data_IF_191267244463
#
_entry.id   IF_191267244463
#
_cell.length_a   1.000
_cell.length_b   1.000
_cell.length_c   1.000
_cell.angle_alpha   90.00
_cell.angle_beta   90.00
_cell.angle_gamma   90.00
#
_symmetry.space_group_name_H-M   'P 1'
#
loop_
_entity.id
_entity.type
_entity.pdbx_description
1 polymer ?
#
# COMPACT_ATOMS: atom_id res chain seq x y z
N UNK A 1 -8.00 3.17 18.58
CA UNK A 1 -7.60 4.32 17.76
C UNK A 1 -8.35 4.19 16.38
N UNK A 2 -8.81 5.15 15.76
CA UNK A 2 -9.26 5.43 14.58
C UNK A 2 -7.97 5.51 13.24
N UNK A 3 -7.88 4.66 12.36
CA UNK A 3 -6.74 5.12 10.94
C UNK A 3 -7.54 5.84 9.89
N UNK A 4 -7.39 6.63 9.28
CA UNK A 4 -8.18 7.01 7.93
C UNK A 4 -7.27 7.40 6.95
N UNK A 5 -7.71 6.26 6.17
CA UNK A 5 -6.17 6.32 4.83
C UNK A 5 -7.36 6.73 3.61
N UNK A 6 -6.41 7.84 3.55
CA UNK A 6 -7.04 8.53 1.77
C UNK A 6 -5.82 7.94 0.69
N UNK A 7 -6.64 7.20 -0.11
CA UNK A 7 -5.85 6.52 -1.31
C UNK A 7 -6.18 6.81 -2.44
N UNK A 8 -5.83 6.55 -3.78
CA UNK A 8 -6.32 6.97 -5.22
C UNK A 8 -6.31 5.60 -5.93
N UNK A 9 -7.22 5.03 -6.01
CA UNK A 9 -7.63 3.77 -7.24
C UNK A 9 -6.91 4.52 -8.55
N UNK A 10 -6.36 3.40 -9.02
CA UNK A 10 -5.82 3.56 -10.47
C UNK A 10 -6.91 3.21 -11.96
N UNK A 11 -7.96 2.07 -11.11
CA UNK A 11 -9.07 1.31 -12.07
C UNK A 11 -10.03 2.02 -11.37
N UNK A 12 -10.93 2.00 -12.53
CA UNK A 12 -12.75 2.25 -11.95
C UNK A 12 -13.25 0.75 -11.94
N UNK A 13 -14.78 0.22 -11.69
CA UNK A 13 -15.06 -0.53 -11.58
C UNK A 13 -16.83 -0.35 -10.55
N UNK A 14 -17.36 -1.29 -10.40
CA UNK A 14 -18.77 -1.20 -9.52
C UNK A 14 -18.70 -1.80 -8.17
N UNK A 15 -17.64 -2.44 -7.68
CA UNK A 15 -17.52 -3.14 -6.08
C UNK A 15 -16.05 -3.25 -6.28
N UNK A 16 -15.63 -2.92 -4.23
CA UNK A 16 -14.49 -3.00 -4.21
C UNK A 16 -14.17 -3.61 -2.79
N UNK A 17 -13.16 -4.21 -2.43
CA UNK A 17 -12.88 -4.86 -1.79
C UNK A 17 -11.04 -4.46 -1.07
N UNK A 18 -10.69 -4.15 0.54
CA UNK A 18 -9.57 -3.39 0.75
C UNK A 18 -8.66 -5.11 1.17
N UNK A 19 -7.46 -5.08 1.55
CA UNK A 19 -7.25 -6.05 2.44
C UNK A 19 -6.29 -5.21 3.44
N UNK A 20 -6.38 -5.86 4.92
CA UNK A 20 -5.61 -5.30 6.05
C UNK A 20 -4.40 -6.51 6.34
N UNK A 21 -3.16 -5.99 6.25
CA UNK A 21 -1.86 -7.02 6.43
C UNK A 21 -1.87 -6.64 7.96
N UNK A 22 -1.67 -8.07 9.07
CA UNK A 22 -0.20 -7.82 9.97
C UNK A 22 0.90 -8.81 9.79
N UNK A 23 1.35 -8.79 8.52
CA UNK A 23 2.49 -9.78 8.19
C UNK A 23 3.70 -9.65 9.32
N UNK A 24 3.94 -8.29 9.15
CA UNK A 24 5.06 -8.10 10.10
C UNK A 24 5.27 -7.72 11.79
N UNK A 25 3.74 -8.45 12.29
CA UNK A 25 2.99 -8.25 13.92
C UNK A 25 3.24 -9.80 14.79
N UNK A 26 4.16 -9.01 15.76
CA UNK A 26 4.12 -10.54 16.55
C UNK A 26 2.80 -11.32 17.40
N UNK A 27 1.90 -10.37 17.02
CA UNK A 27 0.74 -10.78 18.13
C UNK A 27 -0.59 -10.32 17.29
N UNK A 28 -1.72 -11.18 17.52
CA UNK A 28 -3.10 -10.86 16.77
C UNK A 28 -3.39 -9.36 16.85
N UNK A 29 -4.12 -8.81 15.98
CA UNK A 29 -4.45 -7.65 15.85
C UNK A 29 -5.72 -7.22 16.30
N UNK A 30 -6.76 -6.86 16.76
CA UNK A 30 -7.97 -6.79 16.61
C UNK A 30 -8.34 -5.59 15.59
N UNK A 31 -9.27 -5.75 14.69
CA UNK A 31 -9.95 -4.93 14.17
C UNK A 31 -11.35 -4.78 14.73
N UNK A 32 -12.02 -3.91 15.36
CA UNK A 32 -13.34 -3.32 15.80
C UNK A 32 -14.71 -3.24 15.13
N UNK A 33 -14.09 -2.61 14.09
CA UNK A 33 -14.80 -1.92 12.99
C UNK A 33 -14.14 -1.61 11.82
N UNK A 34 -14.32 -1.31 10.57
CA UNK A 34 -13.93 -0.30 9.64
C UNK A 34 -14.66 -0.45 8.56
N UNK A 35 -15.43 1.12 7.64
CA UNK A 35 -15.85 1.90 6.69
C UNK A 35 -14.45 1.95 5.53
N UNK A 36 -15.82 1.93 4.54
CA UNK A 36 -15.38 2.66 3.11
C UNK A 36 -15.93 3.59 2.39
N UNK A 37 -15.51 4.88 2.10
CA UNK A 37 -16.02 5.97 1.55
C UNK A 37 -15.54 6.94 0.28
N UNK A 38 -16.22 7.62 -0.37
CA UNK A 38 -15.43 8.78 -1.07
C UNK A 38 -15.03 9.86 -0.15
N UNK A 39 -13.79 10.00 -0.81
CA UNK A 39 -13.08 11.12 0.29
C UNK A 39 -14.05 12.65 -0.60
N UNK A 40 -13.51 13.84 0.47
CA UNK A 40 -13.84 15.03 -0.21
C UNK A 40 -13.16 16.07 -0.26
N UNK A 41 -13.11 17.09 -1.65
CA UNK A 41 -12.31 17.51 -2.10
C UNK A 41 -10.81 16.95 -2.40
N UNK A 42 -9.95 17.68 -2.34
CA UNK A 42 -8.39 17.27 -2.83
C UNK A 42 -7.38 17.03 -1.72
N UNK A 43 -7.91 16.87 -0.73
CA UNK A 43 -6.90 16.84 0.43
C UNK A 43 -7.15 16.57 1.80
N UNK A 44 -7.21 15.94 3.10
CA UNK A 44 -7.96 15.91 4.32
C UNK A 44 -8.28 14.73 5.11
N UNK A 45 -8.86 14.70 5.56
CA UNK A 45 -9.45 13.31 6.47
C UNK A 45 -11.45 13.44 6.08
N UNK A 46 -11.84 14.32 5.56
CA UNK A 46 -13.36 14.18 5.34
C UNK A 46 -13.82 13.59 4.09
N UNK A 47 -14.60 13.05 4.58
CA UNK A 47 -15.66 12.19 3.57
C UNK A 47 -16.74 12.48 2.97
N UNK A 48 -17.66 12.45 1.68
CA UNK A 48 -18.45 13.25 1.44
C UNK A 48 -19.54 11.94 2.26
N UNK A 49 -20.18 13.15 2.49
CA UNK A 49 -21.77 13.03 3.06
C UNK A 49 -22.47 11.67 2.84
N UNK A 50 -22.87 10.91 3.93
CA UNK A 50 -23.19 9.56 3.00
C UNK A 50 -22.93 8.79 2.41
N UNK A 51 -21.62 9.21 2.18
CA UNK A 51 -21.06 7.96 1.20
C UNK A 51 -20.10 6.76 2.22
N UNK A 52 -20.48 6.76 3.47
CA UNK A 52 -19.49 5.91 4.33
C UNK A 52 -20.51 4.59 4.18
N UNK A 53 -19.74 3.38 3.63
CA UNK A 53 -20.21 2.10 3.87
C UNK A 53 -19.49 1.12 4.95
N UNK A 54 -20.04 0.75 6.02
CA UNK A 54 -19.57 0.27 6.58
C UNK A 54 -19.04 -1.29 6.38
N UNK A 55 -18.12 -1.90 6.40
CA UNK A 55 -18.03 -3.52 5.78
C UNK A 55 -17.62 -4.57 6.87
N UNK A 56 -17.46 -5.85 6.33
CA UNK A 56 -17.85 -6.47 6.82
C UNK A 56 -16.38 -7.93 6.83
N UNK A 57 -16.04 -8.59 7.73
CA UNK A 57 -15.17 -9.47 7.78
C UNK A 57 -15.62 -11.35 7.82
N UNK A 58 -16.00 -11.92 6.33
CA UNK A 58 -16.58 -13.13 6.40
C UNK A 58 -18.43 -12.90 7.22
N UNK A 59 -18.63 -11.63 7.00
CA UNK A 59 -20.04 -11.26 7.62
C UNK A 59 -19.63 -10.52 8.94
N UNK A 60 -18.96 -10.36 9.66
CA UNK A 60 -18.53 -10.02 11.05
C UNK A 60 -18.02 -8.18 11.16
N UNK A 61 -18.25 -7.91 11.70
CA UNK A 61 -18.14 -6.06 11.77
C UNK A 61 -16.69 -6.10 12.32
N UNK A 62 -16.51 -7.22 13.12
CA UNK A 62 -14.75 -7.41 14.14
C UNK A 62 -14.22 -8.55 13.90
N UNK A 63 -12.90 -8.46 13.47
CA UNK A 63 -12.22 -9.65 13.06
C UNK A 63 -10.55 -9.52 13.74
N UNK A 64 -10.21 -10.42 14.14
CA UNK A 64 -8.67 -10.71 14.94
C UNK A 64 -7.68 -10.86 13.37
N UNK A 65 -7.10 -10.10 13.33
CA UNK A 65 -5.69 -10.47 11.90
C UNK A 65 -4.25 -11.51 12.81
N UNK A 66 -4.41 -12.76 12.70
CA UNK A 66 -3.18 -13.23 13.46
C UNK A 66 -1.98 -12.74 12.87
N UNK A 67 -1.35 -13.05 13.92
CA UNK A 67 0.43 -12.60 13.85
C UNK A 67 1.15 -13.35 12.13
N UNK A 68 1.75 -12.77 11.31
CA UNK A 68 2.14 -12.67 9.91
C UNK A 68 1.04 -13.06 8.91
N UNK A 69 -0.53 -12.98 9.49
CA UNK A 69 -1.59 -13.03 8.87
C UNK A 69 -2.29 -11.24 7.75
N UNK A 70 -2.71 -11.68 6.98
CA UNK A 70 -3.89 -10.45 6.02
C UNK A 70 -4.87 -11.77 6.06
N UNK A 71 -6.01 -10.30 5.72
CA UNK A 71 -7.53 -10.52 5.73
C UNK A 71 -8.14 -9.34 5.09
N UNK A 72 -9.04 -10.11 3.95
CA UNK A 72 -9.69 -9.27 2.98
C UNK A 72 -11.15 -8.90 3.87
N UNK A 73 -11.32 -7.85 3.49
CA UNK A 73 -13.23 -7.06 3.85
C UNK A 73 -13.75 -7.90 2.67
N UNK A 74 -15.26 -7.94 2.99
CA UNK A 74 -16.23 -8.62 2.19
C UNK A 74 -15.90 -7.43 1.08
N UNK A 75 -16.77 -8.00 -0.38
CA UNK A 75 -16.68 -6.93 -1.39
C UNK A 75 -18.58 -5.98 -0.73
N UNK A 76 -17.72 -4.90 -1.44
CA UNK A 76 -18.78 -3.65 -0.97
C UNK A 76 -19.33 -2.85 -2.35
N UNK A 77 -20.33 -3.17 -2.61
CA UNK A 77 -20.70 -2.71 -4.04
C UNK A 77 -20.73 -1.16 -3.54
N UNK A 78 -19.93 -1.00 -4.65
CA UNK A 78 -19.65 0.80 -4.37
C UNK A 78 -18.64 0.86 -5.92
N UNK A 79 -19.68 2.15 -6.63
CA UNK A 79 -19.28 2.68 -8.12
C UNK A 79 -17.35 3.31 -7.57
N UNK A 80 -16.39 2.27 -8.05
CA UNK A 80 -14.96 3.19 -7.82
C UNK A 80 -14.97 3.73 -9.48
N UNK A 81 -14.60 5.30 -9.25
CA UNK A 81 -13.83 5.69 -10.27
C UNK A 81 -12.55 5.87 -10.53
N UNK A 82 -11.65 5.46 -11.08
CA UNK A 82 -9.81 5.59 -11.71
C UNK A 82 -9.87 7.43 -11.33
N UNK A 83 -8.65 7.44 -10.49
CA UNK A 83 -8.43 8.59 -9.85
C UNK A 83 -9.46 9.30 -9.52
N UNK A 84 -10.27 9.25 -8.45
CA UNK A 84 -10.86 9.47 -7.60
C UNK A 84 -10.49 9.15 -6.09
N UNK A 85 -10.14 9.61 -5.22
CA UNK A 85 -9.68 9.18 -3.91
C UNK A 85 -10.87 9.09 -3.35
N UNK A 86 -10.45 7.60 -2.66
CA UNK A 86 -11.78 7.05 -1.50
C UNK A 86 -10.87 7.00 0.08
N UNK A 87 -11.73 7.15 1.01
CA UNK A 87 -11.02 6.13 2.61
C UNK A 87 -11.30 5.17 2.78
N UNK A 88 -10.50 4.15 3.27
CA UNK A 88 -10.36 3.34 4.08
C UNK A 88 -10.67 3.71 5.61
N UNK A 89 -11.56 3.62 6.11
CA UNK A 89 -11.34 4.30 8.21
C UNK A 89 -11.34 2.90 8.53
N UNK A 90 -10.77 2.14 9.49
CA UNK A 90 -10.71 1.40 10.46
C UNK A 90 -10.26 1.75 11.81
N UNK A 91 -11.48 1.21 12.93
CA UNK A 91 -10.88 1.31 14.43
C UNK A 91 -10.36 -0.13 15.03
N UNK A 92 -9.39 0.31 15.70
CA UNK A 92 -8.92 -0.63 16.74
C UNK A 92 -9.13 -0.38 18.18
N UNK A 93 -9.70 -0.67 19.30
CA UNK A 93 -9.49 -0.15 20.48
C UNK A 93 -7.98 -0.26 20.91
N UNK A 94 -7.72 -1.31 21.10
CA UNK A 94 -6.36 -1.85 21.12
C UNK A 94 -5.21 -1.75 20.01
N UNK A 95 -4.96 -1.00 19.55
CA UNK A 95 -3.96 -0.46 18.64
C UNK A 95 -2.68 -0.82 18.52
N UNK A 96 -2.27 -1.01 19.40
CA UNK A 96 -0.84 -1.75 20.04
C UNK A 96 0.16 -0.91 18.99
N UNK A 97 1.68 -1.15 19.28
CA UNK A 97 2.80 -1.12 17.94
C UNK A 97 2.18 -1.68 16.60
N UNK A 98 1.66 -1.00 16.00
CA UNK A 98 1.91 -1.67 14.50
C UNK A 98 3.12 -1.82 13.81
N UNK A 99 3.07 -2.88 13.28
CA UNK A 99 4.57 -3.23 12.86
C UNK A 99 4.35 -3.19 11.36
N UNK A 100 2.99 -3.73 11.03
CA UNK A 100 3.06 -3.55 9.33
C UNK A 100 2.31 -2.52 8.92
N UNK A 101 3.15 -2.01 8.00
CA UNK A 101 2.86 -0.72 7.05
C UNK A 101 4.17 -0.10 5.97
N UNK A 102 2.93 0.31 5.25
CA UNK A 102 3.64 0.92 4.25
C UNK A 102 4.21 2.20 4.04
N UNK A 103 5.35 2.40 3.30
CA UNK A 103 5.07 4.23 2.94
C UNK A 103 5.21 4.70 1.48
N UNK A 104 4.49 5.91 1.89
CA UNK A 104 4.28 6.15 0.30
C UNK A 104 2.45 5.85 -0.21
N UNK A 105 2.15 6.20 -1.47
CA UNK A 105 1.14 5.58 -1.95
C UNK A 105 -0.36 5.94 -1.18
N UNK A 106 -0.48 6.57 0.27
CA UNK A 106 -1.80 6.93 0.42
C UNK A 106 -1.31 7.61 1.77
N UNK A 107 -2.12 8.85 2.15
CA UNK A 107 -1.98 9.42 3.13
C UNK A 107 -3.33 8.95 4.20
N UNK A 108 -2.52 8.92 5.86
CA UNK A 108 -3.10 8.57 6.72
C UNK A 108 -3.16 9.19 8.21
N UNK A 109 -4.68 9.59 8.60
CA UNK A 109 -4.89 10.51 9.67
C UNK A 109 -5.36 9.33 10.85
N UNK A 110 -4.88 9.88 12.24
CA UNK A 110 -5.05 9.41 13.22
C UNK A 110 -5.84 10.00 14.32
N UNK A 111 -6.57 9.42 14.86
CA UNK A 111 -7.46 9.89 15.93
C UNK A 111 -7.80 8.86 17.14
N UNK A 112 -8.30 9.78 18.57
CA UNK A 112 -8.50 8.74 19.13
C UNK A 112 -9.97 8.39 19.67
N UNK A 113 -10.46 7.31 20.09
CA UNK A 113 -11.37 6.73 19.47
C UNK A 113 -12.65 6.00 18.52
N UNK A 114 -13.61 5.81 18.12
CA UNK A 114 -13.83 5.68 17.12
C UNK A 114 -14.75 6.55 16.47
N UNK A 115 -14.03 7.03 15.11
CA UNK A 115 -14.93 7.73 14.20
C UNK A 115 -14.81 6.72 12.94
N UNK A 116 -15.65 5.67 12.28
CA UNK A 116 -15.27 4.63 11.59
C UNK A 116 -16.39 5.41 10.51
N UNK A 117 -17.45 6.49 11.10
CA UNK A 117 -19.06 6.52 10.60
C UNK A 117 -18.70 7.95 9.93
N UNK A 118 -17.81 8.92 11.18
CA UNK A 118 -17.80 10.19 11.21
C UNK A 118 -17.39 11.18 9.66
N UNK A 119 -18.09 11.98 9.35
CA UNK A 119 -17.77 12.98 7.96
C UNK A 119 -16.66 13.50 8.47
N UNK A 120 -16.57 14.00 9.24
CA UNK A 120 -14.79 14.81 9.71
C UNK A 120 -14.52 13.94 10.46
N UNK A 121 -12.83 13.82 10.36
CA UNK A 121 -11.73 13.15 11.53
C UNK A 121 -10.52 14.30 11.36
N UNK A 122 -10.94 14.69 12.97
CA UNK A 122 -9.95 15.67 13.72
C UNK A 122 -8.94 14.81 13.69
N UNK A 123 -7.87 14.57 13.27
CA UNK A 123 -6.72 13.74 13.58
C UNK A 123 -5.23 14.61 13.44
N UNK A 124 -3.91 13.54 13.62
CA UNK A 124 -2.85 13.65 13.43
C UNK A 124 -2.21 12.77 12.01
N UNK A 125 -2.18 13.69 11.12
CA UNK A 125 -2.05 13.21 9.86
C UNK A 125 -0.46 12.23 10.53
N UNK A 126 -0.35 11.03 9.80
CA UNK A 126 1.04 10.29 10.18
C UNK A 126 2.11 10.00 9.52
N UNK A 127 3.16 10.83 9.49
CA UNK A 127 3.77 10.86 8.43
C UNK A 127 5.28 10.61 9.15
N UNK A 128 6.67 10.08 8.64
CA UNK A 128 7.66 9.94 8.92
C UNK A 128 8.38 11.01 8.13
N UNK A 129 8.86 12.23 9.28
CA UNK A 129 9.19 13.41 8.64
C UNK A 129 8.23 13.96 8.19
N UNK A 130 9.09 15.06 7.28
CA UNK A 130 7.82 15.92 6.50
C UNK A 130 7.67 15.54 5.38
N UNK A 131 8.14 14.33 4.55
CA UNK A 131 8.03 14.09 3.01
C UNK A 131 7.44 13.04 2.89
N UNK A 132 7.38 11.43 4.10
CA UNK A 132 7.44 10.36 3.84
C UNK A 132 5.52 10.09 4.51
N UNK A 133 5.43 9.62 3.74
CA UNK A 133 3.56 9.15 4.27
C UNK A 133 3.50 7.64 5.23
N UNK A 134 2.84 7.35 5.98
CA UNK A 134 3.00 5.83 6.58
C UNK A 134 0.99 5.94 7.04
N UNK A 135 1.41 3.92 5.75
CA UNK A 135 -0.01 3.52 5.51
C UNK A 135 0.41 2.38 6.77
N UNK A 136 -0.49 2.21 8.05
CA UNK A 136 -0.97 1.18 8.64
C UNK A 136 -1.80 0.23 8.00
N UNK A 137 -1.10 -0.96 8.35
CA UNK A 137 -1.92 -2.37 7.71
C UNK A 137 -3.31 -2.34 5.94
N UNK A 138 -3.37 -1.29 5.64
CA UNK A 138 -3.55 -1.25 4.95
C UNK A 138 -2.75 -1.72 3.52
N UNK A 139 -2.79 -3.20 2.71
CA UNK A 139 -1.64 -3.61 1.86
C UNK A 139 -2.43 -3.51 0.57
N UNK A 140 -3.29 -3.71 0.38
CA UNK A 140 -4.14 -3.44 -0.88
C UNK A 140 -5.78 -2.92 -0.88
N UNK A 141 -6.16 -2.59 -2.36
CA UNK A 141 -7.65 -2.17 -2.63
C UNK A 141 -7.48 -2.91 -4.26
N UNK A 142 -8.74 -3.89 -3.99
CA UNK A 142 -8.96 -4.23 -5.26
C UNK A 142 -10.51 -3.71 -5.82
N UNK A 143 -10.38 -3.75 -6.99
CA UNK A 143 -11.65 -3.09 -7.35
C UNK A 143 -12.19 -4.51 -9.03
N UNK A 144 -13.64 -4.49 -8.80
CA UNK A 144 -14.05 -5.76 -9.76
C UNK A 144 -14.43 -4.41 -10.82
N UNK A 145 -13.86 -5.29 -11.89
CA UNK A 145 -13.98 -4.50 -13.21
C UNK A 145 -14.50 -5.23 -14.26
N UNK A 146 -14.50 -4.92 -15.59
CA UNK A 146 -14.83 -5.47 -16.99
C UNK A 146 -13.48 -7.00 -16.79
N UNK A 147 -13.99 -7.99 -17.56
CA UNK A 147 -12.76 -8.65 -17.60
C UNK A 147 -11.87 -8.77 -18.66
N UNK A 148 -11.59 -7.88 -19.48
CA UNK A 148 -10.56 -7.53 -20.29
C UNK A 148 -9.55 -6.32 -19.74
N UNK A 149 -9.72 -6.02 -18.06
CA UNK A 149 -9.30 -5.46 -17.48
C UNK A 149 -8.08 -5.91 -17.27
N UNK A 150 -6.49 -5.25 -16.92
CA UNK A 150 -5.45 -5.89 -16.06
C UNK A 150 -4.60 -4.75 -15.43
N UNK A 151 -3.73 -5.48 -14.80
CA UNK A 151 -2.84 -4.73 -13.76
C UNK A 151 -1.43 -4.66 -14.72
N UNK A 152 -0.46 -3.02 -14.31
CA UNK A 152 0.47 -2.98 -13.86
C UNK A 152 1.03 -2.98 -12.97
N UNK A 153 2.10 -3.67 -12.36
CA UNK A 153 2.97 -4.01 -11.09
C UNK A 153 4.18 -2.30 -11.14
N UNK A 154 4.51 -1.80 -10.32
CA UNK A 154 4.93 -0.70 -10.33
C UNK A 154 6.49 -1.47 -9.17
N UNK A 155 6.89 -2.19 -8.81
CA UNK A 155 7.91 -2.43 -8.13
C UNK A 155 9.40 -1.52 -8.23
N UNK A 156 9.91 -1.25 -7.34
CA UNK A 156 11.37 -0.87 -7.04
C UNK A 156 11.60 -0.21 -5.39
N UNK A 157 12.57 1.27 -5.64
CA UNK A 157 12.70 1.57 -4.35
C UNK A 157 11.75 2.87 -4.33
N UNK A 158 12.63 4.11 -3.09
CA UNK A 158 11.59 5.08 -3.35
C UNK A 158 11.92 5.77 -4.84
N UNK A 159 12.38 6.06 -5.41
CA UNK A 159 12.75 6.39 -7.05
C UNK A 159 10.80 6.54 -8.27
N UNK A 160 10.39 5.37 -7.42
CA UNK A 160 9.46 4.75 -8.33
C UNK A 160 8.36 4.55 -7.28
N UNK A 161 7.95 4.95 -6.32
CA UNK A 161 6.99 4.98 -4.93
C UNK A 161 6.60 6.89 -5.58
N UNK A 162 5.86 7.18 -4.47
CA UNK A 162 4.88 8.77 -4.46
C UNK A 162 3.67 8.48 -6.35
N UNK A 163 3.43 9.55 -6.51
CA UNK A 163 2.77 9.52 -7.93
C UNK A 163 2.80 8.53 -9.14
N UNK A 164 3.84 8.11 -9.05
CA UNK A 164 4.32 7.26 -10.48
C UNK A 164 3.15 6.82 -10.85
N UNK A 165 2.59 5.69 -10.70
CA UNK A 165 1.80 4.53 -10.13
C UNK A 165 0.32 5.70 -10.95
N UNK A 166 -0.03 6.52 -10.17
CA UNK A 166 -1.21 7.44 -10.57
C UNK A 166 -0.76 8.30 -11.48
N UNK A 167 0.27 8.80 -11.97
CA UNK A 167 0.80 9.60 -13.51
C UNK A 167 0.38 8.33 -14.39
N UNK A 168 1.15 7.50 -14.35
CA UNK A 168 0.92 6.23 -15.05
C UNK A 168 -0.27 5.96 -15.75
N UNK A 169 -1.04 5.68 -14.70
CA UNK A 169 -2.68 5.37 -14.92
C UNK A 169 -3.28 6.48 -15.66
N UNK A 170 -3.06 7.78 -15.27
CA UNK A 170 -3.87 8.72 -16.01
C UNK A 170 -2.81 9.02 -17.49
N UNK A 171 -1.70 8.75 -17.72
CA UNK A 171 -0.89 8.93 -18.98
C UNK A 171 -1.60 7.74 -20.16
N UNK A 172 -1.96 6.63 -19.35
CA UNK A 172 -2.57 5.78 -19.91
C UNK A 172 -4.07 6.42 -20.32
N UNK A 173 -4.85 6.50 -19.40
CA UNK A 173 -6.23 7.22 -19.74
C UNK A 173 -6.13 8.15 -20.49
N UNK A 174 -5.37 9.32 -20.35
CA UNK A 174 -5.55 10.27 -21.82
C UNK A 174 -4.75 9.30 -23.17
N UNK A 175 -4.13 8.83 -23.25
CA UNK A 175 -3.75 8.13 -24.57
C UNK A 175 -4.64 6.93 -24.95
N UNK A 176 -5.33 6.53 -24.43
CA UNK A 176 -6.08 5.68 -24.82
C UNK A 176 -7.74 5.89 -24.70
N UNK A 177 -8.07 6.58 -23.81
CA UNK A 177 -9.31 6.83 -23.88
C UNK A 177 -9.92 5.76 -23.33
N UNK A 178 -9.42 4.93 -22.40
CA UNK A 178 -10.20 3.53 -21.87
C UNK A 178 -9.54 3.66 -20.19
N UNK A 179 -10.12 3.15 -19.32
CA UNK A 179 -10.08 3.11 -17.75
C UNK A 179 -10.17 1.35 -17.72
N UNK A 180 -8.81 0.51 -18.40
CA UNK A 180 -8.63 -0.62 -18.38
C UNK A 180 -7.78 -1.21 -17.38
N UNK A 181 -6.43 -0.13 -16.93
CA UNK A 181 -5.22 -0.63 -16.27
C UNK A 181 -5.27 -0.11 -15.35
N UNK A 182 -5.33 -1.02 -14.26
CA UNK A 182 -5.29 -1.00 -13.06
C UNK A 182 -3.26 -0.40 -12.97
N UNK A 183 -2.85 -0.14 -11.98
CA UNK A 183 -1.53 0.84 -11.75
C UNK A 183 -1.21 0.18 -10.17
N UNK A 184 -0.43 -0.80 -9.90
CA UNK A 184 -0.41 -1.12 -8.62
C UNK A 184 1.26 -0.63 -8.35
N UNK A 185 1.35 0.32 -6.65
CA UNK A 185 2.27 0.54 -5.83
C UNK A 185 2.97 -0.91 -5.19
N UNK A 186 4.19 -0.87 -5.27
CA UNK A 186 4.53 -1.80 -4.95
C UNK A 186 6.62 -1.77 -4.48
N UNK A 187 6.93 -0.26 -4.51
CA UNK A 187 8.18 0.01 -4.12
C UNK A 187 8.16 0.57 -2.62
N UNK A 188 9.37 -0.07 -2.24
CA UNK A 188 9.46 0.33 -0.89
C UNK A 188 10.51 1.38 -0.98
N UNK A 189 10.42 1.99 -0.22
CA UNK A 189 11.97 2.99 0.36
C UNK A 189 12.99 2.33 0.81
N UNK A 190 14.31 2.54 0.51
CA UNK A 190 15.46 2.09 0.70
C UNK A 190 15.48 0.81 0.67
N UNK A 191 14.54 0.21 -0.71
CA UNK A 191 14.98 -1.16 -0.67
C UNK A 191 16.08 -1.67 -1.30
N UNK A 192 16.12 -2.86 -1.58
CA UNK A 192 17.82 -3.57 -2.49
C UNK A 192 17.29 -4.35 -3.45
N UNK A 193 17.94 -4.45 -4.49
CA UNK A 193 17.42 -5.95 -5.06
C UNK A 193 18.05 -7.12 -3.99
N UNK A 194 18.95 -7.31 -3.97
CA UNK A 194 19.74 -8.37 -3.59
C UNK A 194 19.59 -8.41 -1.53
N UNK A 195 19.49 -7.36 -1.36
CA UNK A 195 19.95 -7.69 0.41
C UNK A 195 18.81 -7.17 1.29
N UNK A 196 18.03 -7.36 2.36
CA UNK A 196 16.77 -7.52 3.12
C UNK A 196 17.56 -6.11 3.92
N UNK A 197 16.60 -5.50 4.37
CA UNK A 197 16.97 -3.89 4.98
C UNK A 197 17.23 -4.55 6.55
N UNK A 198 18.29 -3.28 6.57
CA UNK A 198 18.86 -3.81 7.74
C UNK A 198 19.28 -2.69 9.00
N UNK A 199 19.57 -2.86 10.30
CA UNK A 199 19.81 -2.20 11.25
C UNK A 199 18.65 -1.43 11.87
N UNK A 200 18.56 -0.18 12.17
CA UNK A 200 16.93 -0.04 12.87
C UNK A 200 15.71 0.91 12.54
N UNK A 201 15.98 0.58 10.95
CA UNK A 201 14.91 1.13 9.84
C UNK A 201 15.07 -0.46 9.05
N UNK A 202 15.59 -1.44 9.15
CA UNK A 202 15.68 -3.07 8.89
C UNK A 202 14.15 -3.48 8.01
N UNK A 203 13.06 -3.06 9.23
CA UNK A 203 11.58 -3.33 9.05
C UNK A 203 10.94 -2.55 7.93
N UNK A 204 11.40 -1.22 7.52
CA UNK A 204 11.35 -0.11 7.17
C UNK A 204 11.52 -0.34 5.14
N UNK A 205 12.67 -1.18 5.19
CA UNK A 205 13.23 -1.07 3.89
C UNK A 205 13.02 -2.47 3.15
N UNK A 206 12.26 -3.67 3.58
CA UNK A 206 12.03 -4.64 3.30
C UNK A 206 12.80 -5.99 3.64
N UNK A 207 11.98 -6.66 2.44
CA UNK A 207 12.96 -7.70 2.11
C UNK A 207 13.60 -7.87 0.75
N UNK A 208 14.70 -8.06 0.49
CA UNK A 208 15.06 -8.00 -0.91
C UNK A 208 14.49 -8.33 -2.24
N UNK A 209 14.28 -7.72 -2.82
CA UNK A 209 13.12 -7.51 -4.34
C UNK A 209 13.25 -8.96 -4.68
N UNK A 210 14.41 -9.75 -5.00
CA UNK A 210 14.43 -11.06 -5.14
C UNK A 210 13.66 -12.09 -4.56
N UNK A 211 13.43 -11.70 -3.50
CA UNK A 211 12.59 -12.34 -2.30
C UNK A 211 11.11 -12.28 -2.18
N UNK A 212 10.37 -11.21 -2.28
CA UNK A 212 9.71 -10.37 -2.58
C UNK A 212 8.51 -10.48 -3.79
N UNK A 213 9.76 -10.99 -5.08
CA UNK A 213 9.03 -10.41 -6.19
C UNK A 213 7.71 -11.03 -6.62
N UNK A 214 8.27 -12.41 -6.91
CA UNK A 214 6.78 -13.38 -6.74
C UNK A 214 5.61 -12.69 -6.16
N UNK A 215 5.35 -12.71 -4.97
CA UNK A 215 4.31 -12.24 -4.16
C UNK A 215 4.11 -10.52 -5.01
N UNK A 216 5.08 -10.35 -4.76
CA UNK A 216 4.26 -8.44 -4.65
C UNK A 216 4.31 -7.68 -6.41
N UNK A 217 4.48 -8.45 -7.19
CA UNK A 217 4.40 -8.43 -8.73
C UNK A 217 3.73 -9.81 -9.05
N UNK A 218 4.35 -11.00 -9.55
CA UNK A 218 3.83 -11.89 -10.11
C UNK A 218 2.32 -12.28 -9.71
N UNK A 219 1.99 -12.35 -8.47
CA UNK A 219 0.95 -13.08 -7.54
C UNK A 219 -0.40 -11.83 -7.13
N UNK A 220 -0.30 -10.53 -8.08
CA UNK A 220 -1.20 -9.54 -8.22
C UNK A 220 -1.90 -9.78 -9.00
N UNK A 221 -3.30 -10.10 -8.64
CA UNK A 221 -4.86 -9.97 -9.61
C UNK A 221 -4.73 -8.38 -11.10
N UNK A 222 -4.46 -10.13 -11.73
CA UNK A 222 -4.94 -9.59 -13.42
C UNK A 222 -3.58 -9.02 -14.00
N UNK A 223 -2.32 -9.16 -13.07
CA UNK A 223 -1.29 -8.37 -13.53
C UNK A 223 -0.56 -8.96 -15.05
N UNK A 224 -0.52 -8.33 -16.35
CA UNK A 224 -0.09 -8.33 -17.08
C UNK A 224 1.59 -7.44 -17.24
N UNK A 225 1.85 -6.79 -17.41
CA UNK A 225 3.35 -6.10 -16.81
C UNK A 225 3.92 -5.95 -15.45
N UNK A 226 5.04 -5.74 -15.42
CA UNK A 226 5.62 -5.36 -14.39
C UNK A 226 6.99 -4.11 -14.57
N UNK A 227 7.03 -3.27 -14.21
CA UNK A 227 7.90 -1.85 -14.48
C UNK A 227 8.57 -1.85 -13.15
N UNK A 228 10.00 -2.23 -13.20
CA UNK A 228 11.52 -2.73 -12.28
C UNK A 228 12.23 -1.50 -12.26
N UNK A 229 12.35 -0.88 -11.44
CA UNK A 229 13.64 0.01 -11.53
C UNK A 229 14.00 -0.22 -9.48
N UNK A 230 15.09 -1.00 -9.71
CA UNK A 230 16.36 -1.27 -8.50
C UNK A 230 17.59 -1.36 -8.19
N UNK A 231 18.23 -1.69 -7.51
CA UNK A 231 19.45 -1.72 -7.39
C UNK A 231 20.16 -0.19 -7.06
N UNK A 232 19.16 1.24 -7.02
CA UNK A 232 20.28 1.94 -6.01
C UNK A 232 20.88 2.01 -4.90
N UNK A 233 20.24 1.31 -4.30
CA UNK A 233 20.58 1.44 -2.89
C UNK A 233 21.48 0.13 -2.24
N UNK A 234 21.37 -0.96 -3.12
CA UNK A 234 22.51 -1.68 -3.18
C UNK A 234 24.07 -0.92 -3.76
N UNK A 235 24.05 -0.15 -4.27
CA UNK A 235 25.03 0.58 -4.05
C UNK A 235 25.21 1.88 -3.28
N UNK A 236 24.42 2.68 -3.12
CA UNK A 236 24.67 3.98 -1.65
C UNK A 236 24.78 3.17 -0.42
N UNK A 237 23.29 2.04 -0.39
CA UNK A 237 23.71 1.48 1.57
C UNK A 237 24.85 1.15 1.71
N UNK A 238 25.94 0.52 1.42
CA UNK A 238 27.19 0.36 1.95
C UNK A 238 27.86 1.41 2.23
N UNK A 239 27.55 2.42 1.71
CA UNK A 239 28.79 4.14 1.20
C UNK A 239 28.00 4.62 2.74
N UNK A 240 26.92 4.56 2.77
CA UNK A 240 26.02 5.47 3.89
C UNK A 240 26.15 5.44 5.16
N UNK A 241 26.68 6.71 5.83
CA UNK A 241 27.52 6.37 6.88
C UNK A 241 26.70 5.62 8.18
N UNK A 242 25.55 5.79 8.16
CA UNK A 242 24.42 4.87 8.94
C UNK A 242 24.49 3.39 8.77
N UNK A 243 24.89 3.20 7.81
CA UNK A 243 24.53 1.64 6.79
C UNK A 243 25.95 1.06 6.92
N UNK A 244 26.93 1.60 7.02
CA UNK A 244 28.49 1.30 6.81
C UNK A 244 28.49 -0.37 7.25
N UNK A 245 29.17 -1.16 6.92
CA UNK A 245 29.13 -2.81 7.25
C UNK A 245 27.89 -3.09 7.65
N UNK A 246 26.61 -2.73 7.27
CA UNK A 246 25.91 -3.61 7.74
C UNK A 246 24.96 -4.00 6.91
N UNK A 247 24.91 -3.60 5.09
CA UNK A 247 24.84 -3.78 4.00
C UNK A 247 25.99 -4.20 2.95
N UNK A 248 25.80 -5.37 2.16
CA UNK A 248 27.57 -5.76 2.08
C UNK A 248 27.50 -4.69 0.93
N UNK A 249 28.23 -4.57 -0.01
CA UNK A 249 28.82 -4.23 -1.25
C UNK A 249 28.41 -4.88 -2.20
N UNK A 250 28.03 -5.06 -3.39
CA UNK A 250 26.86 -5.59 -4.19
C UNK A 250 28.24 -5.14 -5.84
N UNK A 251 28.75 -6.18 -6.26
CA UNK A 251 29.39 -6.06 -7.55
C UNK A 251 28.37 -6.13 -8.70
N UNK A 252 28.70 -5.68 -10.01
CA UNK A 252 27.97 -5.33 -10.94
C UNK A 252 27.06 -6.87 -11.53
N UNK A 253 28.37 -7.61 -11.49
CA UNK A 253 28.23 -9.20 -11.78
C UNK A 253 26.98 -9.75 -11.01
N UNK A 254 26.73 -9.66 -9.46
CA UNK A 254 25.99 -9.52 -8.88
C UNK A 254 24.51 -9.01 -9.08
N UNK A 255 24.62 -7.72 -9.56
CA UNK A 255 23.66 -7.05 -9.57
C UNK A 255 22.92 -6.93 -10.66
N UNK A 256 23.20 -7.99 -11.92
CA UNK A 256 23.30 -8.18 -13.18
C UNK A 256 22.46 -9.69 -13.30
N UNK A 257 22.93 -10.67 -11.95
CA UNK A 257 22.48 -12.10 -11.65
C UNK A 257 20.94 -11.87 -11.08
N UNK A 258 21.25 -10.91 -10.38
CA UNK A 258 19.83 -10.42 -9.78
C UNK A 258 18.63 -9.98 -10.77
N UNK A 259 19.18 -8.84 -11.21
CA UNK A 259 18.12 -8.88 -12.37
C UNK A 259 17.30 -10.33 -13.06
N UNK A 260 18.48 -11.08 -13.97
CA UNK A 260 18.08 -12.20 -14.49
C UNK A 260 17.80 -13.14 -14.16
N UNK A 261 17.03 -12.91 -12.42
CA UNK A 261 16.23 -13.91 -11.63
C UNK A 261 14.74 -13.47 -11.56
N UNK A 262 14.56 -11.69 -12.00
CA UNK A 262 13.55 -11.68 -12.37
C UNK A 262 12.67 -11.69 -13.56
N UNK A 263 13.62 -12.13 -14.47
CA UNK A 263 13.32 -12.64 -16.03
C UNK A 263 12.43 -13.63 -16.03
#
# INVERSE_FOLDING_TARGET
MTARIRLTPTLGGNKVRFCLSNENGSSPLVIDQASIARAKGDSGAEIVSGSSIPVTFNGSRKVAIPAGGTIYCDPVDMEVRALEDLCVTYYAQDFGMVQTMALYGATTYLAFGNHTEDQKLTGIKLSFGTLVSVVPLLSGLDVYTDADAYSIVVIGDSTTSNDIPKLLAKRIMDETGENKVGVLQKSIVGNCLLSDGVGPTGSIYGKAMIDRFQKDALDQPGVKYTLVKIGLNDILHPRCYSMIGLVPEASVEELVAGYQQLI
#
